data_IF_641206637517
#
_entry.id   IF_641206637517
#
_cell.length_a   1.000
_cell.length_b   1.000
_cell.length_c   1.000
_cell.angle_alpha   90.00
_cell.angle_beta   90.00
_cell.angle_gamma   90.00
#
_symmetry.space_group_name_H-M   'P 1'
#
loop_
_entity.id
_entity.type
_entity.pdbx_description
1 polymer ?
#
# COMPACT_ATOMS: atom_id res chain seq x y z
N UNK A 1 16.45 1.15 7.85
CA UNK A 1 15.15 0.89 6.02
C UNK A 1 14.22 1.46 7.10
N UNK A 2 13.30 1.34 5.72
CA UNK A 2 11.96 1.77 6.60
C UNK A 2 10.66 0.61 6.04
N UNK A 3 9.75 0.12 6.73
CA UNK A 3 8.83 -0.60 6.22
C UNK A 3 7.58 -0.18 5.68
N UNK A 4 6.66 -0.07 4.93
CA UNK A 4 5.33 0.59 4.64
C UNK A 4 4.43 -0.64 4.67
N UNK A 5 2.93 -0.25 4.45
CA UNK A 5 1.77 -1.01 4.29
C UNK A 5 0.51 -0.40 3.93
N UNK A 6 -0.17 -0.80 3.81
CA UNK A 6 -1.80 -0.40 3.52
C UNK A 6 -2.56 -0.06 4.11
N UNK A 7 -3.45 0.52 4.03
CA UNK A 7 -4.68 0.88 5.06
C UNK A 7 -5.29 -0.65 5.58
N UNK A 8 -4.97 -1.21 6.86
CA UNK A 8 -5.93 -2.56 7.22
C UNK A 8 -6.52 -1.96 7.07
N UNK A 9 -7.60 -0.84 7.97
CA UNK A 9 -8.62 -0.65 8.50
C UNK A 9 -9.31 -0.58 6.87
N UNK A 10 -8.94 -1.03 5.64
CA UNK A 10 -9.83 -1.37 4.31
C UNK A 10 -9.96 -2.97 4.17
N UNK A 11 -10.77 -3.53 3.72
CA UNK A 11 -10.64 -4.54 3.17
C UNK A 11 -9.55 -4.97 1.53
N UNK A 12 -8.06 -5.80 2.06
CA UNK A 12 -7.18 -6.13 1.59
C UNK A 12 -6.97 -7.61 0.99
N UNK A 13 -6.09 -7.45 0.04
CA UNK A 13 -5.38 -8.75 -0.22
C UNK A 13 -3.98 -8.66 -0.72
N UNK A 14 -3.25 -9.17 0.19
CA UNK A 14 -1.88 -9.42 0.32
C UNK A 14 -1.02 -10.08 -0.66
N UNK A 15 -0.33 -9.37 -1.26
CA UNK A 15 0.43 -9.93 -2.52
C UNK A 15 1.67 -10.57 -2.45
N UNK A 16 2.39 -10.65 -3.46
CA UNK A 16 3.67 -11.12 -3.20
C UNK A 16 4.80 -9.80 -3.62
N UNK A 17 4.67 -8.86 -3.63
CA UNK A 17 5.34 -7.94 -3.91
C UNK A 17 5.03 -6.40 -3.17
N UNK A 18 3.62 -6.21 -3.22
CA UNK A 18 2.75 -4.91 -2.38
C UNK A 18 1.43 -5.31 -2.14
N UNK A 19 0.70 -4.73 -0.98
CA UNK A 19 -1.27 -4.50 -0.92
C UNK A 19 -1.74 -4.26 -1.61
N UNK A 20 -2.75 -4.69 -2.07
CA UNK A 20 -4.07 -4.40 -3.14
C UNK A 20 -4.90 -3.93 -1.48
N UNK A 21 -5.92 -2.60 -1.60
CA UNK A 21 -7.05 -2.43 -0.69
C UNK A 21 -7.60 -1.52 -1.62
N UNK A 22 -9.59 -1.52 -1.22
CA UNK A 22 -10.28 -1.06 -1.50
C UNK A 22 -10.32 0.26 -0.40
N UNK A 23 -10.78 1.46 -1.81
CA UNK A 23 -10.55 2.69 -0.77
C UNK A 23 -11.98 2.83 -1.33
N UNK A 24 -12.65 3.75 0.16
CA UNK A 24 -13.95 4.46 -0.23
C UNK A 24 -13.71 5.87 -0.36
N UNK A 25 -14.24 6.40 -1.63
CA UNK A 25 -14.56 7.47 -1.67
C UNK A 25 -15.66 8.22 -1.01
N UNK A 26 -15.55 9.58 -0.82
CA UNK A 26 -16.21 10.20 -0.04
C UNK A 26 -17.71 10.03 -0.13
N UNK A 27 -18.10 9.68 -1.25
CA UNK A 27 -19.08 9.81 -2.24
C UNK A 27 -20.03 8.05 -2.00
N UNK A 28 -18.68 7.53 -1.54
CA UNK A 28 -19.80 5.84 -1.35
C UNK A 28 -18.73 5.09 -2.84
N UNK A 29 -18.16 5.75 -3.56
CA UNK A 29 -17.88 4.91 -4.78
C UNK A 29 -16.34 4.53 -4.28
N UNK A 30 -15.99 3.62 -4.73
CA UNK A 30 -14.41 2.44 -4.35
C UNK A 30 -14.19 2.80 -5.96
N UNK A 31 -12.19 2.62 -5.02
CA UNK A 31 -11.43 2.60 -6.14
C UNK A 31 -10.65 1.20 -5.77
N UNK A 32 -9.75 0.59 -6.35
CA UNK A 32 -8.65 -0.33 -5.65
C UNK A 32 -7.15 0.68 -5.96
N UNK A 33 -6.66 0.32 -5.13
CA UNK A 33 -5.30 0.82 -4.93
C UNK A 33 -3.88 -0.09 -4.64
N UNK A 34 -2.46 0.27 -4.65
CA UNK A 34 -1.87 -0.40 -4.40
C UNK A 34 -0.65 0.22 -4.31
N UNK A 35 0.32 -0.16 -3.86
CA UNK A 35 1.99 0.64 -3.78
C UNK A 35 2.80 -0.27 -4.42
N UNK A 36 4.34 0.84 -4.63
CA UNK A 36 5.42 -0.34 -4.87
C UNK A 36 6.26 1.01 -5.36
N UNK A 37 7.66 0.36 -5.18
CA UNK A 37 9.10 0.84 -5.23
C UNK A 37 8.79 1.53 -6.95
N UNK A 38 9.68 2.78 -6.91
CA UNK A 38 9.88 3.02 -8.20
C UNK A 38 11.19 3.43 -8.32
N UNK A 39 11.29 2.69 -9.32
CA UNK A 39 12.70 2.26 -10.36
C UNK A 39 13.13 1.05 -8.65
N UNK A 40 12.66 0.37 -8.26
CA UNK A 40 13.77 -0.42 -6.82
C UNK A 40 12.78 -1.60 -6.64
N UNK A 41 12.65 -2.75 -5.95
CA UNK A 41 12.30 -3.82 -5.52
C UNK A 41 12.44 -3.64 -3.89
N UNK A 42 11.21 -3.91 -3.42
CA UNK A 42 10.92 -4.17 -1.94
C UNK A 42 12.77 -5.11 -1.35
N UNK A 43 12.99 -4.90 -0.54
CA UNK A 43 14.09 -5.60 0.39
C UNK A 43 13.72 -6.76 1.39
N UNK A 44 12.63 -7.36 1.17
CA UNK A 44 11.60 -8.23 2.00
C UNK A 44 10.37 -7.97 2.53
N UNK A 45 9.94 -8.45 3.04
CA UNK A 45 8.83 -7.98 3.81
C UNK A 45 9.13 -8.79 5.55
N UNK A 46 8.13 -8.33 6.24
CA UNK A 46 7.66 -8.90 8.14
C UNK A 46 6.52 -8.75 7.98
N UNK A 47 6.02 -9.17 8.84
CA UNK A 47 4.70 -9.66 9.31
C UNK A 47 4.34 -9.28 10.88
N UNK A 48 3.46 -8.02 11.08
CA UNK A 48 3.94 -7.63 12.69
C UNK A 48 2.62 -8.40 13.38
N UNK A 49 2.30 -8.28 15.09
CA UNK A 49 1.45 -8.49 15.53
C UNK A 49 0.15 -9.12 15.62
N UNK A 50 -0.74 -8.04 14.47
CA UNK A 50 -1.90 -8.29 13.95
C UNK A 50 -1.97 -9.00 12.88
N UNK A 51 -0.67 -9.69 12.72
CA UNK A 51 -0.45 -10.65 11.34
C UNK A 51 -1.16 -9.63 10.03
N UNK A 52 -0.11 -8.40 9.97
CA UNK A 52 -0.36 -7.92 8.52
C UNK A 52 1.50 -7.79 8.43
N UNK A 53 1.07 -7.51 6.64
CA UNK A 53 1.90 -7.32 6.17
C UNK A 53 2.54 -6.16 6.15
N UNK A 54 4.01 -6.00 6.22
CA UNK A 54 4.63 -5.26 5.72
C UNK A 54 5.91 -5.25 5.05
N UNK A 55 6.17 -4.14 4.00
CA UNK A 55 6.87 -4.40 2.49
C UNK A 55 8.21 -3.56 3.11
N UNK A 56 9.41 -3.83 3.25
CA UNK A 56 10.98 -3.19 3.43
C UNK A 56 11.76 -2.66 2.40
N UNK A 57 12.19 -1.56 2.12
CA UNK A 57 12.77 -0.45 0.98
C UNK A 57 14.03 0.25 1.87
N UNK A 58 15.05 0.47 1.29
CA UNK A 58 16.32 1.51 1.48
C UNK A 58 15.62 2.81 1.84
N UNK A 59 16.06 3.68 2.74
CA UNK A 59 15.92 4.81 3.30
C UNK A 59 15.47 5.64 1.83
N UNK A 60 16.36 5.69 1.05
CA UNK A 60 16.59 6.06 0.18
C UNK A 60 15.62 5.98 -1.12
N UNK A 61 14.95 5.03 -1.49
CA UNK A 61 13.98 4.46 -2.18
C UNK A 61 12.63 5.40 -2.13
N UNK A 62 12.16 5.46 -3.06
CA UNK A 62 10.58 6.11 -3.48
C UNK A 62 9.91 4.76 -3.24
N UNK A 63 8.88 5.46 -2.97
CA UNK A 63 7.03 4.42 -3.34
C UNK A 63 6.20 5.21 -4.07
N UNK A 64 5.70 4.54 -4.61
CA UNK A 64 4.54 5.32 -4.92
C UNK A 64 3.11 4.51 -4.87
N UNK A 65 1.79 5.43 -4.61
CA UNK A 65 0.57 4.34 -4.84
C UNK A 65 -0.14 4.74 -5.92
N UNK A 66 -0.70 3.66 -6.63
CA UNK A 66 -1.41 3.98 -7.70
C UNK A 66 -3.04 3.01 -7.98
N UNK A 67 -3.04 3.36 -9.07
CA UNK A 67 -4.51 2.12 -9.01
C UNK A 67 -3.81 1.00 -9.32
N UNK A 68 -4.82 -0.31 -9.20
CA UNK A 68 -4.33 -1.47 -9.31
C UNK A 68 -4.89 -1.93 -10.85
N UNK A 69 -4.10 -1.60 -11.31
CA UNK A 69 -3.90 -2.05 -12.68
C UNK A 69 -5.63 -1.04 -13.34
N UNK A 70 -5.78 -1.70 -14.92
CA UNK A 70 -7.07 -0.27 -15.20
C UNK A 70 -8.48 -0.51 -14.75
N UNK A 71 -8.85 0.70 -14.00
CA UNK A 71 -10.30 0.81 -13.65
C UNK A 71 -11.04 2.11 -14.28
N UNK A 72 -12.21 2.28 -14.47
CA UNK A 72 -12.78 3.22 -14.67
C UNK A 72 -13.55 4.19 -13.64
N UNK A 73 -12.72 5.27 -13.14
CA UNK A 73 -12.75 5.78 -11.74
C UNK A 73 -13.95 6.84 -12.09
N UNK A 74 -15.12 6.85 -11.33
CA UNK A 74 -16.03 7.83 -10.99
C UNK A 74 -15.40 9.14 -10.10
N UNK A 75 -16.14 10.20 -10.57
CA UNK A 75 -15.54 11.72 -10.04
C UNK A 75 -15.31 11.81 -8.93
N UNK A 76 -14.61 11.60 -7.56
CA UNK A 76 -14.92 11.85 -6.17
C UNK A 76 -14.00 12.20 -5.71
N UNK A 77 -13.51 12.53 -4.31
CA UNK A 77 -12.14 12.35 -3.80
C UNK A 77 -12.41 11.02 -2.58
N UNK A 78 -11.02 10.46 -2.85
CA UNK A 78 -10.33 8.91 -2.68
C UNK A 78 -9.49 9.22 -1.11
N UNK A 79 -9.76 9.36 -0.18
CA UNK A 79 -8.61 9.46 0.92
C UNK A 79 -7.75 7.98 0.89
N UNK A 80 -6.04 8.15 0.79
CA UNK A 80 -5.66 6.93 0.78
C UNK A 80 -4.95 7.44 2.08
N UNK A 81 -4.47 5.89 2.84
CA UNK A 81 -3.69 6.28 3.79
C UNK A 81 -2.34 5.11 3.77
N UNK A 82 -1.26 5.16 4.28
CA UNK A 82 -0.50 4.33 4.33
C UNK A 82 0.16 4.49 5.72
N UNK A 83 0.61 3.24 6.08
CA UNK A 83 1.31 3.19 7.31
C UNK A 83 3.16 3.13 7.16
N UNK A 84 3.76 3.31 7.93
CA UNK A 84 5.39 3.68 7.75
C UNK A 84 6.01 3.64 9.00
N UNK A 85 6.98 3.10 9.34
CA UNK A 85 7.56 2.08 10.31
C UNK A 85 8.86 2.81 10.11
N UNK A 86 10.16 3.07 11.07
CA UNK A 86 11.46 2.62 10.66
C UNK A 86 11.60 1.30 10.77
N UNK A 87 12.43 0.87 9.98
CA UNK A 87 12.73 -0.96 10.37
C UNK A 87 14.46 -0.92 10.09
N UNK A 88 15.13 -1.24 10.95
CA UNK A 88 16.17 -1.97 11.45
C UNK A 88 16.36 -3.58 11.59
N UNK A 89 17.44 -4.45 10.46
CA UNK A 89 17.49 -5.35 10.29
C UNK A 89 18.54 -5.74 11.42
#
# INVERSE_FOLDING_TARGET
>A
QYAVTGDYSKPETVGNGSDVWTVSGKSGNTIKVTFGGVGCANKGSLVDGASHKWWVYNMTDKVAVKLSGSQTIKADTYPVTLHIAEYQA
#
